data_IF_814555072927
#
_entry.id   IF_814555072927
#
_cell.length_a   1.000
_cell.length_b   1.000
_cell.length_c   1.000
_cell.angle_alpha   90.00
_cell.angle_beta   90.00
_cell.angle_gamma   90.00
#
_symmetry.space_group_name_H-M   'P 1'
#
loop_
_entity.id
_entity.type
_entity.pdbx_description
1 polymer ?
#
# COMPACT_ATOMS: atom_id res chain seq x y z
N UNK A 1 -30.40 74.81 1.89
CA UNK A 1 -30.62 73.02 2.47
C UNK A 1 -31.04 72.57 3.81
N UNK A 2 -32.73 72.43 3.89
CA UNK A 2 -32.99 72.55 5.07
C UNK A 2 -32.72 71.07 5.95
N UNK A 3 -32.27 71.40 6.38
CA UNK A 3 -31.44 70.57 8.31
C UNK A 3 -32.22 69.12 8.01
N UNK A 4 -33.30 69.22 7.91
CA UNK A 4 -34.35 67.97 7.90
C UNK A 4 -34.00 67.06 6.73
N UNK A 5 -34.03 67.79 5.15
CA UNK A 5 -33.33 67.17 3.94
C UNK A 5 -32.18 66.44 4.22
N UNK A 6 -31.23 67.00 4.52
CA UNK A 6 -29.86 66.14 5.02
C UNK A 6 -29.84 65.39 5.92
N UNK A 7 -30.24 65.09 6.55
CA UNK A 7 -30.71 64.28 7.90
C UNK A 7 -31.03 62.98 6.93
N UNK A 8 -32.27 63.37 6.44
CA UNK A 8 -33.31 61.89 5.73
C UNK A 8 -32.41 61.72 4.43
N UNK A 9 -31.04 62.54 3.82
CA UNK A 9 -30.23 61.84 2.78
C UNK A 9 -29.59 61.20 3.36
N UNK A 10 -28.40 61.74 4.69
CA UNK A 10 -27.82 61.20 5.11
C UNK A 10 -28.00 59.45 5.63
N UNK A 11 -29.26 59.47 6.15
CA UNK A 11 -29.62 57.88 6.72
C UNK A 11 -30.04 56.99 5.17
N UNK A 12 -29.93 57.86 4.36
CA UNK A 12 -30.74 56.80 2.91
C UNK A 12 -29.01 56.36 2.74
N UNK A 13 -28.09 57.14 2.66
CA UNK A 13 -26.50 56.98 1.94
C UNK A 13 -26.25 55.86 3.33
N UNK A 14 -26.15 56.26 4.39
CA UNK A 14 -25.53 55.43 5.89
C UNK A 14 -25.96 53.85 5.20
N UNK A 15 -27.76 53.81 4.85
CA UNK A 15 -28.35 52.40 5.23
C UNK A 15 -27.85 51.96 3.60
N UNK A 16 -27.31 52.63 2.59
CA UNK A 16 -26.63 52.17 1.22
C UNK A 16 -25.61 51.40 1.16
N UNK A 17 -24.54 52.45 2.40
CA UNK A 17 -23.22 52.02 2.45
C UNK A 17 -23.38 50.39 3.37
N UNK A 18 -24.15 50.53 4.57
CA UNK A 18 -23.91 49.34 5.27
C UNK A 18 -24.47 48.00 4.58
N UNK A 19 -26.00 48.40 3.62
CA UNK A 19 -26.02 47.28 2.94
C UNK A 19 -24.87 47.05 2.17
N UNK A 20 -24.34 47.80 1.03
CA UNK A 20 -23.02 47.23 0.28
C UNK A 20 -22.19 46.78 0.60
N UNK A 21 -21.94 46.99 2.12
CA UNK A 21 -21.03 46.28 3.19
C UNK A 21 -21.18 44.95 3.39
N UNK A 22 -23.19 45.22 4.11
CA UNK A 22 -23.08 43.39 4.11
C UNK A 22 -23.54 42.71 3.21
N UNK A 23 -23.60 42.98 1.79
CA UNK A 23 -23.73 42.64 0.59
C UNK A 23 -22.21 41.72 0.05
N UNK A 24 -21.65 42.26 0.12
CA UNK A 24 -19.92 42.09 -0.03
C UNK A 24 -19.63 41.14 1.01
N UNK A 25 -19.39 41.29 2.40
CA UNK A 25 -19.07 40.57 3.25
C UNK A 25 -19.84 39.13 2.87
N UNK A 26 -21.13 38.84 2.29
CA UNK A 26 -21.98 37.73 1.68
C UNK A 26 -21.35 37.33 0.49
N UNK A 27 -20.94 37.89 -0.51
CA UNK A 27 -20.78 37.32 -1.36
C UNK A 27 -19.26 36.57 -1.02
N UNK A 28 -18.71 37.34 -0.80
CA UNK A 28 -17.00 36.92 -0.92
C UNK A 28 -16.76 35.74 0.59
N UNK A 29 -17.69 35.40 1.25
CA UNK A 29 -18.30 34.18 1.93
C UNK A 29 -18.85 33.45 1.03
N UNK A 30 -19.38 33.12 0.24
CA UNK A 30 -20.06 32.32 -0.65
C UNK A 30 -18.73 32.22 -1.94
N UNK A 31 -17.85 32.92 -2.23
CA UNK A 31 -16.73 33.08 -3.07
C UNK A 31 -15.82 31.87 -2.33
N UNK A 32 -15.40 32.32 -1.33
CA UNK A 32 -14.28 31.91 -0.55
C UNK A 32 -14.70 30.28 -0.22
N UNK A 33 -16.26 29.61 -0.23
CA UNK A 33 -16.31 28.81 0.22
C UNK A 33 -16.25 27.84 -1.32
N UNK A 34 -16.46 28.23 -2.14
CA UNK A 34 -16.74 27.87 -3.71
C UNK A 34 -15.26 27.04 -4.00
N UNK A 35 -14.37 28.65 -4.16
CA UNK A 35 -12.92 28.31 -4.42
C UNK A 35 -12.36 27.17 -3.50
N UNK A 36 -12.72 26.93 -1.80
CA UNK A 36 -11.91 25.97 -0.98
C UNK A 36 -12.64 24.56 -1.63
N UNK A 37 -14.01 24.77 -2.12
CA UNK A 37 -14.50 23.31 -2.42
C UNK A 37 -14.01 22.81 -3.46
N UNK A 38 -13.82 23.70 -4.79
CA UNK A 38 -12.54 23.19 -6.02
C UNK A 38 -11.28 23.10 -5.60
N UNK A 39 -10.74 23.67 -4.57
CA UNK A 39 -8.98 23.66 -4.49
C UNK A 39 -8.97 21.72 -3.68
N UNK A 40 -10.37 21.67 -2.76
CA UNK A 40 -10.07 20.40 -2.05
C UNK A 40 -10.02 19.11 -2.89
N UNK A 41 -11.04 19.60 -4.01
CA UNK A 41 -11.18 18.43 -5.18
C UNK A 41 -10.22 18.30 -6.22
N UNK A 42 -9.88 19.13 -6.01
CA UNK A 42 -8.19 19.29 -7.17
C UNK A 42 -7.10 18.61 -6.03
N UNK A 43 -7.16 18.90 -4.94
CA UNK A 43 -6.12 17.89 -3.64
C UNK A 43 -6.86 16.39 -4.27
N UNK A 44 -8.12 16.33 -3.57
CA UNK A 44 -8.39 14.79 -3.52
C UNK A 44 -7.88 13.87 -4.82
N UNK A 45 -8.52 14.80 -6.07
CA UNK A 45 -8.55 14.12 -7.46
C UNK A 45 -6.73 13.96 -7.57
N UNK A 46 -5.55 14.75 -7.07
CA UNK A 46 -4.02 14.65 -6.82
C UNK A 46 -3.70 13.49 -6.32
N UNK A 47 -4.14 12.99 -5.03
CA UNK A 47 -3.58 12.29 -3.88
C UNK A 47 -4.64 10.83 -4.07
N UNK A 48 -5.39 10.80 -5.34
CA UNK A 48 -6.21 9.60 -5.80
C UNK A 48 -5.37 9.17 -6.93
N UNK A 49 -4.87 10.48 -7.83
CA UNK A 49 -4.13 9.92 -8.37
C UNK A 49 -2.74 9.37 -8.30
N UNK A 50 -2.09 10.05 -7.12
CA UNK A 50 -0.89 9.32 -6.51
C UNK A 50 -0.78 8.42 -6.36
N UNK A 51 -1.85 7.65 -5.29
CA UNK A 51 -2.48 6.66 -4.67
C UNK A 51 -2.74 5.89 -5.71
N UNK A 52 -3.21 5.71 -6.95
CA UNK A 52 -3.34 5.05 -8.03
C UNK A 52 -1.92 4.68 -8.86
N UNK A 53 -1.09 5.58 -9.13
CA UNK A 53 0.19 5.61 -9.60
C UNK A 53 0.86 4.29 -8.62
N UNK A 54 0.91 4.65 -7.58
CA UNK A 54 1.80 3.99 -6.63
C UNK A 54 1.38 2.43 -6.56
N UNK A 55 0.23 1.86 -6.52
CA UNK A 55 -0.25 0.74 -6.51
C UNK A 55 0.16 -0.11 -8.02
N UNK A 56 -0.09 0.87 -9.16
CA UNK A 56 0.48 0.01 -10.05
C UNK A 56 1.91 -0.12 -9.96
N UNK A 57 2.94 0.71 -9.18
CA UNK A 57 4.06 0.54 -9.06
C UNK A 57 4.49 -0.66 -7.96
N UNK A 58 3.96 -0.72 -7.14
CA UNK A 58 3.56 -1.73 -6.13
C UNK A 58 3.72 -3.29 -7.03
N UNK A 59 2.61 -3.48 -7.90
CA UNK A 59 1.95 -4.36 -8.67
C UNK A 59 3.33 -4.65 -9.47
N UNK A 60 4.30 -3.39 -10.50
CA UNK A 60 5.16 -3.80 -11.09
C UNK A 60 5.92 -4.50 -10.22
N UNK A 61 6.53 -4.15 -8.80
CA UNK A 61 7.76 -4.28 -8.38
C UNK A 61 7.42 -5.69 -8.06
N UNK A 62 6.45 -6.24 -7.53
CA UNK A 62 5.90 -7.62 -6.72
C UNK A 62 6.11 -8.41 -8.40
N UNK A 63 5.85 -8.35 -9.62
CA UNK A 63 5.57 -9.14 -10.81
C UNK A 63 6.55 -9.09 -10.99
N UNK A 64 7.91 -8.13 -11.19
CA UNK A 64 9.59 -8.18 -11.46
C UNK A 64 10.05 -9.12 -10.55
N UNK A 65 9.70 -9.03 -9.16
CA UNK A 65 10.38 -10.28 -8.27
C UNK A 65 9.74 -11.43 -8.52
N UNK A 66 8.86 -11.41 -8.86
CA UNK A 66 7.92 -12.82 -9.16
C UNK A 66 8.84 -13.45 -10.17
N UNK A 67 8.98 -12.89 -11.60
CA UNK A 67 9.47 -13.50 -12.36
C UNK A 67 11.04 -13.33 -12.64
N UNK A 68 11.78 -12.32 -11.83
CA UNK A 68 13.29 -12.88 -11.37
C UNK A 68 13.43 -14.16 -10.29
N UNK A 69 12.03 -14.39 -9.28
CA UNK A 69 12.56 -15.68 -9.20
C UNK A 69 12.39 -16.66 -10.15
N UNK A 70 11.24 -16.55 -10.85
CA UNK A 70 10.91 -17.87 -11.75
C UNK A 70 12.80 -17.81 -12.57
N UNK A 71 13.11 -16.55 -13.15
CA UNK A 71 14.10 -17.12 -13.66
C UNK A 71 15.49 -17.70 -12.93
N UNK A 72 15.38 -17.26 -11.92
CA UNK A 72 16.97 -18.06 -10.60
C UNK A 72 16.30 -19.73 -10.95
N UNK A 73 15.38 -20.01 -10.59
CA UNK A 73 15.06 -21.23 -10.49
C UNK A 73 15.18 -22.01 -11.58
N UNK A 74 14.61 -21.59 -12.94
CA UNK A 74 15.15 -22.26 -14.39
C UNK A 74 16.41 -22.38 -14.51
N UNK A 75 17.38 -21.25 -14.23
CA UNK A 75 19.04 -21.35 -13.93
C UNK A 75 19.71 -22.09 -12.99
N UNK A 76 19.29 -22.33 -11.60
CA UNK A 76 19.35 -23.22 -10.57
C UNK A 76 19.17 -24.94 -11.31
N UNK A 77 18.00 -25.19 -12.13
CA UNK A 77 17.46 -26.61 -12.60
C UNK A 77 18.53 -27.02 -13.40
N UNK A 78 19.18 -26.02 -14.35
CA UNK A 78 20.03 -26.07 -15.71
C UNK A 78 21.15 -26.38 -14.98
N UNK A 79 22.12 -25.82 -14.34
CA UNK A 79 23.13 -25.67 -13.68
C UNK A 79 23.57 -26.77 -13.12
N UNK A 80 22.09 -27.52 -12.10
CA UNK A 80 22.06 -28.79 -11.39
C UNK A 80 22.17 -30.27 -12.32
N UNK A 81 21.11 -29.61 -14.01
CA UNK A 81 21.18 -30.82 -14.44
C UNK A 81 22.90 -31.09 -15.59
N UNK A 82 23.26 -29.91 -15.63
CA UNK A 82 24.79 -30.15 -15.47
C UNK A 82 26.03 -30.69 -15.18
N UNK A 83 25.74 -30.31 -13.93
CA UNK A 83 26.92 -31.05 -12.76
C UNK A 83 25.70 -31.78 -11.73
N UNK A 84 25.26 -33.03 -11.35
CA UNK A 84 24.36 -33.64 -10.51
C UNK A 84 25.33 -33.81 -9.52
N UNK A 85 26.65 -33.63 -9.04
CA UNK A 85 27.10 -33.85 -8.23
C UNK A 85 27.12 -32.69 -7.15
N UNK A 86 26.00 -31.65 -7.57
CA UNK A 86 25.45 -29.97 -6.87
C UNK A 86 24.46 -31.08 -5.54
N UNK A 87 23.56 -32.23 -6.63
CA UNK A 87 22.69 -32.53 -5.56
C UNK A 87 23.01 -33.05 -4.01
N UNK A 88 23.77 -33.82 -4.43
CA UNK A 88 24.72 -34.59 -3.14
C UNK A 88 25.58 -33.32 -2.59
N UNK A 89 26.15 -32.20 -2.28
CA UNK A 89 26.73 -31.48 -2.20
C UNK A 89 25.98 -30.14 -1.74
N UNK A 90 25.88 -29.96 -0.43
CA UNK A 90 25.27 -28.65 0.54
C UNK A 90 26.62 -27.68 -0.05
N UNK A 91 27.89 -28.19 -0.02
CA UNK A 91 28.78 -26.50 0.11
C UNK A 91 28.36 -26.21 -1.64
N UNK A 92 28.38 -27.13 -2.43
CA UNK A 92 28.36 -26.54 -4.01
C UNK A 92 26.59 -26.10 -4.44
N UNK A 93 25.66 -26.47 -3.10
CA UNK A 93 24.36 -25.81 -3.15
C UNK A 93 24.57 -24.75 -2.63
N UNK A 94 25.16 -24.11 -1.47
CA UNK A 94 25.74 -22.84 -1.09
C UNK A 94 26.20 -21.76 -1.90
N UNK A 95 27.35 -22.33 -2.58
CA UNK A 95 28.00 -21.59 -3.82
C UNK A 95 27.00 -21.32 -4.74
N UNK A 96 25.89 -22.45 -5.67
CA UNK A 96 24.59 -22.04 -6.39
C UNK A 96 24.30 -21.17 -5.52
N UNK A 97 23.64 -21.10 -4.62
CA UNK A 97 22.79 -20.13 -3.81
C UNK A 97 23.04 -18.82 -3.83
N UNK A 98 24.68 -18.34 -3.40
CA UNK A 98 25.35 -17.09 -3.81
C UNK A 98 25.70 -16.69 -5.16
N UNK A 99 25.70 -17.63 -6.16
CA UNK A 99 26.08 -17.09 -7.43
C UNK A 99 24.68 -16.59 -7.87
N UNK A 100 23.38 -17.47 -7.74
CA UNK A 100 22.49 -16.97 -8.12
C UNK A 100 21.45 -15.91 -7.15
N UNK A 101 22.08 -15.62 -6.22
CA UNK A 101 21.95 -14.69 -4.81
C UNK A 101 20.38 -14.89 -4.91
N UNK A 102 20.21 -15.70 -4.47
CA UNK A 102 19.15 -16.56 -2.86
C UNK A 102 19.73 -16.93 -1.81
N UNK A 103 18.74 -16.68 -1.07
CA UNK A 103 18.80 -17.20 0.74
C UNK A 103 18.86 -18.89 0.25
N UNK A 104 18.06 -19.29 -0.43
CA UNK A 104 17.79 -20.88 -0.25
C UNK A 104 17.85 -21.90 -1.19
N UNK A 105 18.12 -22.60 -1.48
CA UNK A 105 18.05 -23.70 -2.79
C UNK A 105 17.45 -25.32 -2.15
N UNK A 106 15.97 -25.69 -2.87
CA UNK A 106 15.89 -26.93 -2.25
C UNK A 106 15.49 -27.79 -3.22
N UNK A 107 15.74 -29.13 -3.48
CA UNK A 107 15.32 -30.10 -4.58
C UNK A 107 15.12 -31.33 -3.83
N UNK A 108 13.79 -31.21 -4.45
CA UNK A 108 12.78 -32.39 -4.31
C UNK A 108 12.94 -33.49 -5.41
N UNK A 109 12.70 -34.82 -4.92
CA UNK A 109 12.32 -35.98 -5.78
C UNK A 109 10.94 -35.88 -5.98
N UNK A 110 10.59 -36.88 -7.15
CA UNK A 110 9.37 -36.88 -7.70
C UNK A 110 8.62 -37.52 -6.59
N UNK A 111 8.44 -37.77 -5.58
CA UNK A 111 7.36 -37.48 -4.41
C UNK A 111 7.24 -36.48 -3.63
N UNK A 112 8.09 -35.79 -3.89
CA UNK A 112 7.91 -34.52 -3.45
C UNK A 112 8.91 -34.39 -2.19
N UNK A 113 9.93 -34.96 -1.45
CA UNK A 113 10.71 -35.15 -0.64
C UNK A 113 11.68 -34.22 -1.03
N UNK A 114 12.30 -33.24 -0.06
CA UNK A 114 13.56 -32.67 -0.32
C UNK A 114 14.35 -33.85 0.27
N UNK A 115 15.32 -33.60 -0.96
CA UNK A 115 16.89 -34.63 -0.83
C UNK A 115 18.00 -34.03 -0.85
N UNK A 116 18.01 -32.58 -1.05
CA UNK A 116 19.49 -31.98 -0.96
C UNK A 116 18.78 -30.37 -1.01
N UNK A 117 19.98 -29.42 -0.30
CA UNK A 117 19.54 -27.96 -0.25
C UNK A 117 20.55 -27.39 0.24
N UNK A 118 20.37 -25.94 0.62
CA UNK A 118 21.58 -25.27 1.75
C UNK A 118 20.95 -25.38 3.05
N UNK A 119 19.66 -26.08 3.48
CA UNK A 119 19.17 -26.09 4.78
C UNK A 119 19.48 -27.85 5.01
N UNK A 120 20.18 -28.32 5.77
CA UNK A 120 19.77 -29.31 6.12
C UNK A 120 18.56 -30.24 6.80
N UNK A 121 18.40 -29.09 7.78
CA UNK A 121 16.84 -29.64 8.37
C UNK A 121 15.80 -29.73 7.77
N UNK A 122 15.55 -29.11 6.67
CA UNK A 122 15.03 -29.50 5.78
C UNK A 122 14.68 -31.33 4.49
N UNK A 123 15.90 -31.49 5.33
CA UNK A 123 15.95 -32.92 4.31
C UNK A 123 14.73 -33.91 5.03
N UNK A 124 13.79 -34.79 4.12
CA UNK A 124 13.13 -35.25 4.69
C UNK A 124 11.88 -34.71 4.76
N UNK A 125 11.86 -33.52 4.88
CA UNK A 125 10.38 -32.60 4.44
C UNK A 125 9.75 -32.92 3.03
N UNK A 126 8.31 -32.82 3.08
CA UNK A 126 7.76 -33.14 1.91
C UNK A 126 6.65 -31.98 1.48
N UNK A 127 6.33 -31.65 0.36
CA UNK A 127 5.16 -30.81 0.40
C UNK A 127 3.82 -30.71 0.60
N UNK A 128 3.81 -31.78 2.28
CA UNK A 128 2.81 -32.01 2.93
C UNK A 128 2.48 -31.36 4.20
N UNK A 129 4.31 -31.00 4.49
CA UNK A 129 4.34 -30.85 5.39
C UNK A 129 4.87 -29.51 6.10
N UNK A 130 3.44 -29.00 5.32
CA UNK A 130 3.05 -27.40 5.63
C UNK A 130 2.23 -26.60 5.08
N UNK A 131 2.24 -25.40 5.29
CA UNK A 131 1.15 -24.44 4.53
C UNK A 131 1.63 -23.83 3.50
N UNK A 132 3.59 -23.40 3.46
CA UNK A 132 4.02 -22.97 2.28
C UNK A 132 4.34 -23.86 1.59
N UNK A 133 5.17 -25.11 1.97
CA UNK A 133 5.73 -26.15 1.00
C UNK A 133 4.47 -26.58 0.51
N UNK A 134 3.20 -26.99 0.72
CA UNK A 134 2.04 -27.32 0.87
C UNK A 134 1.56 -26.82 -0.81
N UNK A 135 2.26 -25.46 -1.06
CA UNK A 135 1.42 -24.68 -2.68
C UNK A 135 2.48 -25.34 -3.70
N UNK A 136 3.54 -26.06 -2.94
CA UNK A 136 4.33 -26.98 -4.33
C UNK A 136 3.81 -28.24 -4.90
N UNK A 137 2.51 -28.53 -4.50
CA UNK A 137 1.67 -30.37 -4.25
C UNK A 137 1.82 -29.92 -5.83
N UNK A 138 0.92 -28.93 -6.33
CA UNK A 138 1.15 -29.16 -8.09
C UNK A 138 2.04 -29.56 -9.28
N UNK A 139 3.11 -29.76 -8.24
CA UNK A 139 4.28 -29.80 -8.96
C UNK A 139 4.72 -31.57 -9.41
N UNK A 140 3.69 -31.98 -8.82
CA UNK A 140 3.40 -33.28 -8.61
C UNK A 140 2.27 -33.95 -9.60
N UNK A 141 1.24 -33.02 -10.04
CA UNK A 141 0.80 -33.47 -10.91
C UNK A 141 0.92 -33.38 -12.29
N UNK A 142 2.32 -32.23 -12.64
CA UNK A 142 2.66 -31.87 -13.73
C UNK A 142 3.96 -31.72 -13.65
N UNK A 143 4.76 -32.16 -14.57
CA UNK A 143 6.32 -32.27 -14.92
C UNK A 143 6.44 -30.83 -15.65
N UNK A 144 5.33 -30.10 -16.29
CA UNK A 144 5.25 -28.90 -17.06
C UNK A 144 5.11 -27.69 -16.52
N UNK A 145 4.66 -28.12 -15.00
CA UNK A 145 4.63 -26.41 -14.74
C UNK A 145 5.48 -25.54 -13.68
N UNK A 146 5.20 -24.55 -13.68
CA UNK A 146 6.37 -23.84 -13.10
C UNK A 146 5.64 -23.24 -11.86
N UNK A 147 6.02 -22.95 -10.77
CA UNK A 147 5.06 -22.43 -9.59
C UNK A 147 6.09 -21.48 -8.89
N UNK A 148 5.26 -19.86 -8.98
CA UNK A 148 5.96 -19.04 -8.10
C UNK A 148 5.29 -18.96 -7.30
N UNK A 149 5.48 -18.86 -5.70
CA UNK A 149 3.96 -18.64 -4.74
C UNK A 149 4.08 -16.60 -4.44
N UNK A 150 3.18 -16.14 -3.79
CA UNK A 150 3.41 -14.72 -3.39
C UNK A 150 4.59 -14.61 -1.92
N UNK A 151 4.63 -13.30 -1.41
CA UNK A 151 5.05 -13.72 -0.63
C UNK A 151 4.76 -14.72 1.14
N UNK A 152 5.35 -15.01 1.58
CA UNK A 152 4.48 -16.10 2.70
C UNK A 152 6.13 -16.32 4.11
N UNK A 153 5.30 -17.03 4.94
CA UNK A 153 6.10 -17.08 5.68
C UNK A 153 6.73 -18.67 5.48
N UNK A 154 8.20 -18.50 5.53
CA UNK A 154 8.67 -19.98 4.98
C UNK A 154 8.39 -21.14 6.29
N UNK A 155 8.31 -22.22 5.95
CA UNK A 155 7.95 -23.40 6.59
C UNK A 155 8.79 -23.53 8.03
N UNK A 156 10.13 -24.02 7.47
CA UNK A 156 11.13 -23.71 8.08
C UNK A 156 11.68 -22.98 8.98
N UNK A 157 11.31 -21.74 8.96
CA UNK A 157 12.33 -20.43 9.50
C UNK A 157 10.85 -19.02 10.08
N UNK A 158 10.33 -19.39 9.62
CA UNK A 158 8.69 -18.13 9.82
C UNK A 158 9.30 -17.04 8.93
N UNK A 159 10.49 -16.73 8.18
CA UNK A 159 10.96 -15.52 7.40
C UNK A 159 9.88 -15.58 6.15
N UNK A 160 9.67 -14.39 5.93
CA UNK A 160 8.68 -13.99 4.73
C UNK A 160 9.78 -14.32 3.53
N UNK A 161 9.60 -14.96 2.91
CA UNK A 161 10.32 -15.65 1.46
C UNK A 161 9.26 -15.46 0.08
N UNK A 162 9.43 -15.45 -0.64
CA UNK A 162 8.88 -15.84 -2.05
C UNK A 162 9.94 -16.95 -2.57
N UNK A 163 9.17 -18.24 -2.77
CA UNK A 163 9.59 -19.49 -3.09
C UNK A 163 9.34 -20.08 -4.83
N UNK A 164 10.23 -20.12 -6.24
CA UNK A 164 9.82 -20.31 -6.98
C UNK A 164 10.42 -22.21 -7.32
N UNK A 165 9.43 -22.85 -7.79
CA UNK A 165 10.16 -24.27 -8.39
C UNK A 165 9.94 -24.36 -10.07
N UNK A 166 10.89 -25.15 -10.24
CA UNK A 166 11.06 -25.70 -11.66
C UNK A 166 11.56 -26.88 -11.25
N UNK A 167 10.51 -28.06 -12.39
CA UNK A 167 11.30 -29.14 -12.81
C UNK A 167 12.28 -28.70 -13.79
N UNK A 168 13.59 -29.63 -13.07
CA UNK A 168 14.88 -30.05 -14.28
C UNK A 168 14.43 -30.96 -15.58
N UNK A 169 15.59 -30.16 -16.46
CA UNK A 169 14.87 -30.87 -17.99
C UNK A 169 14.69 -32.38 -17.91
N UNK A 170 15.72 -33.43 -17.30
CA UNK A 170 15.44 -35.35 -17.12
C UNK A 170 14.10 -35.20 -16.61
N UNK A 171 13.09 -34.37 -15.93
CA UNK A 171 12.11 -34.61 -14.87
C UNK A 171 12.09 -35.34 -14.06
N UNK A 172 13.25 -36.10 -13.08
CA UNK A 172 13.31 -36.69 -12.01
C UNK A 172 13.23 -35.89 -11.15
N UNK A 173 13.56 -34.77 -10.60
CA UNK A 173 13.70 -33.48 -9.74
C UNK A 173 13.19 -32.41 -9.84
N UNK A 174 12.90 -31.95 -8.62
CA UNK A 174 12.22 -30.23 -9.37
C UNK A 174 13.27 -29.13 -8.05
N UNK A 175 13.53 -28.02 -8.69
CA UNK A 175 14.39 -26.96 -7.98
C UNK A 175 13.57 -26.24 -7.35
N UNK A 176 13.40 -26.45 -6.07
CA UNK A 176 12.75 -24.55 -5.31
C UNK A 176 14.25 -23.64 -5.31
N UNK A 177 13.75 -22.76 -4.76
CA UNK A 177 14.47 -21.17 -4.45
C UNK A 177 14.35 -20.50 -3.95
N UNK A 178 14.36 -19.90 -2.61
CA UNK A 178 13.27 -19.09 -2.18
C UNK A 178 15.08 -17.86 -1.39
N UNK A 179 13.98 -17.04 -1.87
CA UNK A 179 14.69 -15.38 -1.60
C UNK A 179 13.85 -14.60 -0.55
N UNK A 180 14.52 -14.24 0.26
CA UNK A 180 13.84 -12.89 0.83
C UNK A 180 13.55 -11.74 -0.07
N UNK A 181 12.22 -10.76 0.48
CA UNK A 181 12.23 -9.46 0.17
C UNK A 181 12.35 -8.69 0.11
N UNK A 182 13.80 -8.59 0.58
CA UNK A 182 14.11 -7.33 2.06
C UNK A 182 14.15 -6.19 1.05
N UNK A 183 14.58 -5.63 0.11
CA UNK A 183 14.35 -4.92 -0.79
C UNK A 183 13.30 -4.37 -1.30
N UNK A 184 12.51 -5.29 -1.70
CA UNK A 184 11.05 -4.88 -1.88
C UNK A 184 10.42 -4.78 -0.87
N UNK A 185 10.47 -4.85 0.36
CA UNK A 185 9.87 -4.67 2.00
C UNK A 185 10.27 -2.98 2.29
N UNK A 186 11.37 -2.82 1.58
CA UNK A 186 12.05 -1.55 1.92
C UNK A 186 11.17 -0.42 0.83
N UNK A 187 11.08 -0.86 -0.68
CA UNK A 187 10.82 -0.08 -1.37
C UNK A 187 9.31 0.40 -0.99
N UNK A 188 8.77 -1.29 -0.67
CA UNK A 188 6.72 -0.91 0.01
C UNK A 188 6.64 -0.15 0.82
N UNK A 189 7.78 0.23 1.96
CA UNK A 189 7.32 0.85 2.80
C UNK A 189 7.36 2.21 2.93
N UNK A 190 8.15 2.91 1.70
CA UNK A 190 7.55 4.37 1.18
C UNK A 190 6.48 4.17 0.12
N UNK A 191 5.65 3.32 0.46
CA UNK A 191 4.44 3.34 -0.72
C UNK A 191 2.99 2.51 0.56
N UNK A 192 3.33 3.42 1.77
CA UNK A 192 2.67 3.14 2.57
C UNK A 192 1.85 4.24 2.67
N UNK A 193 0.45 4.71 2.86
CA UNK A 193 -0.18 5.32 3.08
C UNK A 193 0.07 6.74 3.92
N UNK A 194 0.78 5.91 5.60
CA UNK A 194 1.58 7.33 6.04
C UNK A 194 2.25 8.21 5.86
N UNK A 195 3.17 7.24 4.43
CA UNK A 195 4.64 8.09 4.18
C UNK A 195 4.11 8.42 2.92
N UNK A 196 3.13 8.14 2.11
CA UNK A 196 2.58 9.70 1.10
C UNK A 196 2.07 10.57 1.82
N UNK A 197 1.22 10.73 2.80
CA UNK A 197 0.42 11.86 3.52
C UNK A 197 2.09 12.30 4.08
N UNK A 198 2.90 12.37 4.85
CA UNK A 198 4.21 13.24 4.77
C UNK A 198 4.54 13.87 4.06
N UNK A 199 4.82 13.38 2.49
CA UNK A 199 5.12 13.86 1.14
C UNK A 199 4.44 14.89 1.10
N UNK A 200 3.25 15.03 1.03
CA UNK A 200 2.36 15.53 0.72
C UNK A 200 2.78 17.71 0.97
N UNK A 201 2.62 17.95 0.66
CA UNK A 201 2.72 19.96 1.04
C UNK A 201 1.62 20.81 0.85
N UNK A 202 1.18 20.99 1.58
CA UNK A 202 0.16 21.76 1.64
C UNK A 202 0.30 23.59 1.87
N UNK A 203 0.12 24.77 0.58
CA UNK A 203 -0.09 25.78 0.79
C UNK A 203 -0.88 26.52 1.49
N UNK A 204 -1.58 25.66 2.35
CA UNK A 204 -2.51 26.64 3.11
C UNK A 204 -2.84 25.92 4.59
N UNK A 205 -3.24 26.84 5.90
CA UNK A 205 -2.86 25.82 6.61
C UNK A 205 -4.32 25.32 6.65
N UNK A 206 -4.16 24.11 6.15
CA UNK A 206 -4.79 22.88 5.65
C UNK A 206 -4.49 21.54 6.23
N UNK A 207 -4.95 20.25 6.46
CA UNK A 207 -4.72 19.38 6.46
C UNK A 207 -5.34 18.11 5.71
N UNK A 208 -5.08 17.26 5.32
CA UNK A 208 -5.21 15.69 4.82
C UNK A 208 -5.24 14.67 5.42
N UNK A 209 -6.20 14.04 5.59
CA UNK A 209 -5.99 12.75 6.28
C UNK A 209 -7.16 11.82 5.59
N UNK A 210 -6.51 10.19 5.55
CA UNK A 210 -7.32 9.07 4.99
C UNK A 210 -7.95 8.26 6.23
N UNK A 211 -9.02 7.89 6.03
CA UNK A 211 -9.99 7.42 7.05
C UNK A 211 -10.51 5.56 6.82
N UNK A 212 -10.06 4.41 7.58
CA UNK A 212 -10.69 3.70 7.24
C UNK A 212 -12.06 3.69 7.73
N UNK A 213 -13.04 3.48 6.73
CA UNK A 213 -14.51 3.39 7.31
C UNK A 213 -14.68 2.36 7.82
N UNK A 214 -14.19 1.17 8.72
CA UNK A 214 -14.49 -0.44 8.78
C UNK A 214 -14.15 0.19 10.32
N UNK A 215 -12.84 1.11 10.59
CA UNK A 215 -12.60 1.26 12.12
C UNK A 215 -12.97 2.32 12.50
N UNK A 216 -13.21 3.73 11.92
CA UNK A 216 -13.46 4.75 11.85
C UNK A 216 -11.98 5.49 11.95
N UNK A 217 -11.19 5.02 11.74
CA UNK A 217 -9.83 5.43 12.24
C UNK A 217 -8.87 6.42 11.24
N UNK A 218 -8.06 7.24 11.48
CA UNK A 218 -7.40 8.07 10.84
C UNK A 218 -6.24 7.38 10.43
N UNK A 219 -5.51 6.32 9.60
CA UNK A 219 -4.82 5.57 8.75
C UNK A 219 -3.67 6.09 8.37
N UNK A 220 -3.31 7.52 7.90
CA UNK A 220 -2.90 8.25 7.33
C UNK A 220 -2.94 9.63 7.25
N UNK A 221 -2.32 10.85 7.80
CA UNK A 221 -2.56 12.61 7.42
C UNK A 221 -1.12 13.02 7.15
N UNK A 222 -1.37 14.20 6.38
CA UNK A 222 -0.22 14.83 6.88
C UNK A 222 0.09 15.91 7.93
N UNK A 223 -0.91 15.73 9.05
CA UNK A 223 -0.48 16.05 9.94
C UNK A 223 -0.90 14.87 11.47
N UNK A 224 0.66 14.14 11.78
CA UNK A 224 1.00 13.06 12.13
C UNK A 224 0.05 13.32 13.68
N UNK A 225 -0.29 13.82 13.95
CA UNK A 225 -0.93 13.78 15.96
C UNK A 225 -2.29 13.53 15.58
N UNK A 226 -2.59 13.31 14.67
CA UNK A 226 -4.04 12.80 13.94
C UNK A 226 -4.25 11.19 13.49
N UNK A 227 -3.19 10.74 13.07
CA UNK A 227 -2.72 9.55 13.15
C UNK A 227 -3.66 8.53 14.39
N UNK A 228 -4.13 7.49 13.73
CA UNK A 228 -4.60 6.13 14.72
C UNK A 228 -5.85 7.11 15.29
N UNK A 229 -6.32 8.46 15.70
CA UNK A 229 -7.15 8.91 16.42
C UNK A 229 -8.57 8.54 15.89
N UNK A 230 -9.90 8.18 16.50
CA UNK A 230 -11.07 8.38 15.84
C UNK A 230 -11.51 9.39 15.09
N UNK A 231 -12.24 8.54 13.76
CA UNK A 231 -13.20 10.57 13.02
C UNK A 231 -13.99 10.78 13.93
N UNK A 232 -14.68 10.50 15.12
CA UNK A 232 -15.34 11.01 16.32
C UNK A 232 -14.68 12.03 16.80
N UNK A 233 -13.84 12.34 17.06
CA UNK A 233 -12.56 13.82 17.00
C UNK A 233 -13.20 14.67 16.32
N UNK A 234 -13.39 14.98 15.20
CA UNK A 234 -14.12 16.14 14.70
C UNK A 234 -15.83 16.01 14.61
N UNK A 235 -16.56 14.81 14.95
CA UNK A 235 -17.93 14.70 15.16
C UNK A 235 -18.27 13.76 14.97
N UNK A 236 -19.98 13.21 14.92
CA UNK A 236 -20.60 11.83 14.62
C UNK A 236 -20.02 11.37 13.76
N UNK A 237 -19.47 10.20 13.50
CA UNK A 237 -19.16 9.47 11.83
C UNK A 237 -19.79 9.26 10.90
N UNK A 238 -21.43 9.51 11.27
CA UNK A 238 -22.57 9.19 10.71
C UNK A 238 -22.98 10.06 9.65
N UNK A 239 -22.69 11.47 10.61
CA UNK A 239 -23.11 12.97 10.23
C UNK A 239 -22.01 13.36 9.31
N UNK A 240 -20.89 13.28 9.82
CA UNK A 240 -19.95 13.53 8.87
C UNK A 240 -19.51 12.95 7.62
N UNK A 241 -19.80 11.22 7.40
CA UNK A 241 -20.36 10.80 5.91
C UNK A 241 -21.04 11.17 5.23
N UNK A 242 -22.31 11.63 5.65
CA UNK A 242 -23.43 12.04 4.90
C UNK A 242 -22.96 13.64 4.49
N UNK A 243 -22.51 14.34 5.11
CA UNK A 243 -22.94 15.56 5.07
C UNK A 243 -21.34 16.83 4.43
N UNK A 244 -20.33 15.95 4.82
CA UNK A 244 -18.83 16.08 4.57
C UNK A 244 -18.51 16.29 2.87
N UNK A 245 -19.10 15.80 2.08
CA UNK A 245 -19.38 15.66 0.70
C UNK A 245 -19.19 16.96 0.01
N UNK A 246 -20.50 18.05 0.55
CA UNK A 246 -20.70 19.24 0.44
C UNK A 246 -19.69 20.13 1.32
N UNK A 247 -19.05 19.99 2.30
CA UNK A 247 -18.53 20.98 3.08
C UNK A 247 -19.19 21.33 4.38
N UNK A 248 -18.70 20.79 5.35
CA UNK A 248 -19.05 21.01 7.12
C UNK A 248 -18.12 21.81 8.08
N UNK A 249 -18.79 22.85 8.64
CA UNK A 249 -17.74 23.77 9.46
C UNK A 249 -17.77 22.47 10.74
N UNK A 250 -16.89 22.24 11.41
CA UNK A 250 -16.96 21.49 12.57
C UNK A 250 -15.48 22.32 13.92
N UNK A 251 -16.31 21.92 14.80
CA UNK A 251 -15.57 22.96 15.63
C UNK A 251 -14.70 22.18 16.43
N UNK A 252 -13.27 22.14 16.46
CA UNK A 252 -12.37 21.70 16.97
C UNK A 252 -11.10 22.38 18.15
N UNK A 253 -11.09 22.05 19.74
CA UNK A 253 -10.25 23.06 20.21
C UNK A 253 -10.61 23.87 20.30
N UNK A 254 -11.87 24.79 19.87
CA UNK A 254 -11.95 26.54 20.25
C UNK A 254 -12.07 27.00 18.31
N UNK A 255 -11.79 26.16 18.04
CA UNK A 255 -11.05 26.69 16.51
C UNK A 255 -12.18 25.57 15.28
N UNK A 256 -12.47 26.98 14.40
CA UNK A 256 -13.30 26.71 13.48
C UNK A 256 -12.61 26.08 12.33
N UNK A 257 -12.79 24.66 11.63
CA UNK A 257 -12.32 24.34 10.43
C UNK A 257 -13.70 23.74 9.52
N UNK A 258 -13.48 24.01 8.05
CA UNK A 258 -14.04 23.39 7.15
C UNK A 258 -13.79 22.03 6.65
N UNK A 259 -14.37 20.98 6.69
CA UNK A 259 -13.91 20.05 6.39
C UNK A 259 -14.78 19.09 4.70
N UNK A 260 -13.99 18.61 4.37
CA UNK A 260 -14.46 17.89 3.60
C UNK A 260 -14.20 16.43 3.01
N UNK A 261 -14.86 15.58 2.76
CA UNK A 261 -14.76 14.23 2.70
C UNK A 261 -15.23 13.82 1.01
N UNK A 262 -14.24 13.26 0.68
CA UNK A 262 -14.32 12.40 -0.85
C UNK A 262 -14.38 10.61 -0.49
N UNK A 263 -15.35 10.20 -0.59
CA UNK A 263 -15.26 8.55 -0.48
C UNK A 263 -14.44 8.38 -1.88
N UNK A 264 -13.09 7.66 -1.60
CA UNK A 264 -12.41 7.16 -2.44
C UNK A 264 -12.27 5.74 -1.61
N UNK A 265 -13.17 4.26 -2.71
CA UNK A 265 -12.81 3.14 -2.84
C UNK A 265 -11.00 2.70 -2.74
N UNK A 266 -10.25 3.06 -1.99
CA UNK A 266 -9.30 2.08 -1.90
C UNK A 266 -8.77 0.63 -1.53
N UNK A 267 -8.37 0.20 -3.32
CA UNK A 267 -8.72 -1.32 -3.42
C UNK A 267 -7.33 -1.56 -2.97
N UNK A 268 -6.89 -2.39 -1.80
CA UNK A 268 -5.64 -2.72 -2.01
C UNK A 268 -4.76 -2.66 -0.94
N UNK A 269 -4.92 -2.18 0.36
CA UNK A 269 -3.97 -2.50 1.84
C UNK A 269 -3.95 -3.99 1.60
N UNK A 270 -2.34 -4.26 1.48
CA UNK A 270 -2.04 -5.18 2.07
C UNK A 270 -1.78 -4.85 3.40
N UNK A 271 -2.83 -5.51 4.61
CA UNK A 271 -2.12 -5.70 5.83
C UNK A 271 -0.95 -6.74 6.14
N UNK A 272 -0.05 -6.36 6.02
CA UNK A 272 1.19 -7.31 7.22
C UNK A 272 0.79 -7.02 8.48
N UNK A 273 -0.15 -8.44 9.06
CA UNK A 273 -0.07 -8.61 11.10
C UNK A 273 1.44 -8.76 11.25
N UNK A 274 2.10 -7.77 11.69
CA UNK A 274 3.98 -8.78 12.29
C UNK A 274 3.75 -9.64 13.32
#
# INVERSE_FOLDING_TARGET
MNKILRNRLFIVIFGFVVFSVALNFVLQRFIARDNFLESSRAIFSEVTHMLHTNDEVIATVKRNFKENCRLRARIAAALIENDRSIIESQAKLIELANLLKVDEVHIFDESGTIIGGTIPRAYGMTVYDGEQIGLFKDMLHSKDIELVQDFAASTGQGKVMQYAAVWMPCKEHFVQIGRSPRWVMEVLKDTELPKIFEDIVLDVDAYIFAVDVTTNKIVASTKKVLENKDISYFGTPSDLYKEASKGMKVLHNNEEYYLVISSNVLHGGVSYEG
#
